data_IF_010450755562
#
_entry.id   IF_010450755562
#
_cell.length_a   1.000
_cell.length_b   1.000
_cell.length_c   1.000
_cell.angle_alpha   90.00
_cell.angle_beta   90.00
_cell.angle_gamma   90.00
#
_symmetry.space_group_name_H-M   'P 1'
#
loop_
_entity.id
_entity.type
_entity.pdbx_description
1 polymer ?
#
# COMPACT_ATOMS: atom_id res chain seq x y z
N UNK A 1 49.29 69.59 -0.26
CA UNK A 1 50.44 68.91 -0.12
C UNK A 1 50.33 67.39 -0.05
N UNK A 2 50.91 66.71 -0.65
CA UNK A 2 52.19 66.08 -1.14
C UNK A 2 52.18 64.75 -0.33
N UNK A 3 52.48 63.51 -0.47
CA UNK A 3 53.34 62.88 -1.37
C UNK A 3 53.23 61.56 -1.50
N UNK A 4 52.55 60.83 -2.31
CA UNK A 4 53.40 59.93 -2.98
C UNK A 4 54.36 59.14 -2.01
N UNK A 5 54.21 57.55 -2.30
CA UNK A 5 55.00 56.78 -3.32
C UNK A 5 54.45 55.41 -2.59
N UNK A 6 54.11 54.40 -3.96
CA UNK A 6 55.22 53.42 -4.58
C UNK A 6 55.74 52.38 -3.70
N UNK A 7 54.65 50.75 -4.11
CA UNK A 7 55.47 49.44 -4.72
C UNK A 7 56.37 48.96 -3.62
N UNK A 8 55.43 47.47 -3.71
CA UNK A 8 56.39 46.14 -3.59
C UNK A 8 55.42 44.97 -3.47
N UNK A 9 55.49 44.19 -4.18
CA UNK A 9 55.23 43.23 -4.77
C UNK A 9 55.71 42.15 -3.79
N UNK A 10 54.97 41.03 -3.06
CA UNK A 10 55.23 39.71 -2.35
C UNK A 10 53.95 38.56 -2.90
N UNK A 11 54.72 37.25 -3.81
CA UNK A 11 53.90 36.51 -3.90
C UNK A 11 53.76 35.63 -2.76
N UNK A 12 52.34 35.39 -2.22
CA UNK A 12 52.49 34.26 -1.44
C UNK A 12 51.53 33.11 -1.91
N UNK A 13 52.10 31.66 -2.41
CA UNK A 13 51.26 30.73 -2.52
C UNK A 13 50.04 30.06 -1.30
N UNK A 14 48.99 30.50 -1.39
CA UNK A 14 48.44 29.70 -0.23
C UNK A 14 48.17 28.42 -1.08
N UNK A 15 48.72 27.24 -0.24
CA UNK A 15 48.42 25.68 -0.67
C UNK A 15 46.74 26.03 0.07
N UNK A 16 45.83 25.74 -0.59
CA UNK A 16 44.70 25.40 0.19
C UNK A 16 43.79 23.78 0.17
N UNK A 17 45.02 23.67 0.92
CA UNK A 17 44.52 21.80 1.09
C UNK A 17 43.07 21.41 0.75
N UNK A 18 42.45 21.32 0.05
CA UNK A 18 40.73 20.74 -0.26
C UNK A 18 40.83 19.22 -0.11
N UNK A 19 40.46 18.94 1.32
CA UNK A 19 40.05 17.97 1.78
C UNK A 19 38.94 16.88 0.98
N UNK A 20 39.31 16.61 0.01
CA UNK A 20 37.83 15.38 -0.30
C UNK A 20 37.52 14.38 0.33
N UNK A 21 37.00 14.60 0.94
CA UNK A 21 36.09 13.42 1.60
C UNK A 21 35.42 12.49 0.69
N UNK A 22 35.83 11.84 0.08
CA UNK A 22 36.03 10.50 -0.50
C UNK A 22 34.33 9.84 0.27
N UNK A 23 33.15 10.34 0.24
CA UNK A 23 32.38 9.44 0.56
C UNK A 23 32.28 7.99 -0.23
N UNK A 24 33.22 7.22 0.15
CA UNK A 24 33.27 5.83 -0.20
C UNK A 24 31.65 4.88 -0.05
N UNK A 25 30.67 5.40 -1.14
CA UNK A 25 29.82 4.50 -1.77
C UNK A 25 30.32 2.99 -1.97
N UNK A 26 30.34 1.94 -1.00
CA UNK A 26 30.75 0.91 -1.22
C UNK A 26 29.48 0.02 -1.32
N UNK A 27 29.76 0.43 -3.14
CA UNK A 27 29.24 -0.77 -3.96
C UNK A 27 29.79 -1.89 -4.08
N UNK A 28 29.48 -2.66 -3.12
CA UNK A 28 29.75 -4.07 -3.30
C UNK A 28 29.63 -4.91 -4.46
N UNK A 29 30.56 -5.21 -5.32
CA UNK A 29 30.37 -5.91 -6.65
C UNK A 29 30.19 -7.09 -6.65
N UNK A 30 29.09 -7.28 -7.82
CA UNK A 30 28.17 -8.63 -8.06
C UNK A 30 28.85 -10.05 -7.11
N UNK A 31 29.84 -10.38 -7.43
CA UNK A 31 30.81 -11.48 -7.03
C UNK A 31 30.80 -11.03 -5.49
N UNK A 32 31.07 -10.08 -4.96
CA UNK A 32 31.15 -10.02 -3.59
C UNK A 32 29.40 -10.41 -2.96
N UNK A 33 28.61 -9.85 -3.67
CA UNK A 33 27.17 -10.09 -3.05
C UNK A 33 26.88 -11.61 -3.07
N UNK A 34 26.89 -11.93 -4.27
CA UNK A 34 26.58 -13.60 -4.27
C UNK A 34 26.86 -14.49 -3.03
N UNK A 35 28.62 -14.16 -2.81
CA UNK A 35 29.54 -14.86 -1.98
C UNK A 35 28.81 -15.12 -0.78
N UNK A 36 28.35 -13.47 -0.49
CA UNK A 36 28.06 -13.19 1.34
C UNK A 36 26.13 -14.12 0.92
N UNK A 37 25.47 -13.83 0.09
CA UNK A 37 24.29 -14.50 0.41
C UNK A 37 24.18 -15.65 0.13
N UNK A 38 25.65 -16.63 -0.40
CA UNK A 38 25.60 -18.13 -0.30
C UNK A 38 26.00 -18.24 1.24
N UNK A 39 26.99 -17.33 1.94
CA UNK A 39 27.28 -17.49 2.90
C UNK A 39 25.95 -17.77 3.95
N UNK A 40 24.94 -16.72 3.42
CA UNK A 40 23.43 -16.40 4.42
C UNK A 40 23.03 -17.78 3.97
N UNK A 41 22.58 -18.11 3.05
CA UNK A 41 21.93 -19.28 2.57
C UNK A 41 22.39 -20.77 3.39
N UNK A 42 23.82 -21.17 3.75
CA UNK A 42 24.22 -22.07 4.47
C UNK A 42 23.93 -21.54 5.93
N UNK A 43 24.47 -20.74 6.31
CA UNK A 43 24.43 -20.21 7.75
C UNK A 43 22.64 -20.52 8.61
N UNK A 44 21.67 -19.98 7.29
CA UNK A 44 20.25 -20.28 7.38
C UNK A 44 19.77 -21.87 7.57
N UNK A 45 20.35 -23.02 7.35
CA UNK A 45 19.96 -24.19 7.27
C UNK A 45 19.87 -24.49 8.60
N UNK A 46 20.83 -23.99 9.54
CA UNK A 46 20.58 -24.40 10.90
C UNK A 46 18.79 -23.62 11.72
N UNK A 47 18.21 -22.98 11.02
CA UNK A 47 17.61 -21.91 11.26
C UNK A 47 15.93 -22.93 10.85
N UNK A 48 16.35 -23.35 9.71
CA UNK A 48 15.38 -23.71 8.74
C UNK A 48 15.33 -25.81 9.50
N UNK A 49 16.14 -25.66 9.33
CA UNK A 49 16.34 -27.65 10.34
C UNK A 49 15.51 -27.72 11.74
N UNK A 50 16.27 -26.04 12.71
CA UNK A 50 15.16 -26.27 13.77
C UNK A 50 13.88 -26.02 13.50
N UNK A 51 13.28 -25.30 12.78
CA UNK A 51 11.60 -25.10 12.01
C UNK A 51 11.17 -26.53 11.89
N UNK A 52 11.64 -27.32 11.52
CA UNK A 52 11.03 -28.82 10.95
C UNK A 52 11.39 -28.68 9.44
N UNK A 53 12.40 -28.29 8.45
CA UNK A 53 12.25 -28.11 7.12
C UNK A 53 13.41 -29.31 7.18
N UNK A 54 12.67 -30.48 6.26
CA UNK A 54 13.99 -31.09 5.77
C UNK A 54 14.78 -30.18 4.49
N UNK A 55 16.25 -31.62 4.78
CA UNK A 55 17.13 -31.25 3.32
C UNK A 55 16.51 -31.14 2.50
N UNK A 56 16.13 -32.02 1.66
CA UNK A 56 15.47 -31.83 0.42
C UNK A 56 14.90 -30.66 0.02
N UNK A 57 13.92 -30.20 0.62
CA UNK A 57 12.70 -29.12 0.79
C UNK A 57 13.76 -27.65 0.62
N UNK A 58 14.94 -28.06 1.53
CA UNK A 58 15.48 -26.92 1.62
C UNK A 58 16.84 -26.68 0.43
N UNK A 59 17.39 -27.75 -0.20
CA UNK A 59 18.05 -28.07 -1.39
C UNK A 59 17.10 -27.10 -2.41
N UNK A 60 15.92 -27.84 -2.75
CA UNK A 60 15.16 -27.39 -3.66
C UNK A 60 14.73 -26.16 -3.56
N UNK A 61 14.59 -25.30 -2.70
CA UNK A 61 13.96 -24.29 -2.48
C UNK A 61 15.08 -23.14 -2.82
N UNK A 62 16.45 -23.12 -2.74
CA UNK A 62 17.59 -22.25 -3.18
C UNK A 62 18.43 -22.98 -4.24
N UNK A 63 17.98 -23.71 -4.87
CA UNK A 63 18.33 -24.22 -6.10
C UNK A 63 18.69 -23.31 -6.93
N UNK A 64 19.77 -22.72 -7.25
CA UNK A 64 20.02 -21.81 -8.39
C UNK A 64 20.08 -20.58 -7.86
N UNK A 65 19.14 -19.79 -6.86
CA UNK A 65 18.64 -18.91 -6.68
C UNK A 65 20.07 -17.77 -5.90
N UNK A 66 20.07 -16.32 -6.30
CA UNK A 66 21.00 -15.36 -6.35
C UNK A 66 20.49 -14.42 -5.52
N UNK A 67 20.72 -13.23 -4.73
CA UNK A 67 19.82 -12.06 -4.70
C UNK A 67 19.18 -11.47 -5.52
N UNK A 68 17.95 -11.08 -5.16
CA UNK A 68 17.31 -10.04 -6.69
C UNK A 68 17.76 -9.09 -6.04
N UNK A 69 18.59 -8.40 -6.94
CA UNK A 69 18.88 -6.37 -7.04
C UNK A 69 17.65 -5.80 -6.57
N UNK A 70 16.66 -6.05 -7.49
CA UNK A 70 14.99 -4.67 -7.12
C UNK A 70 14.56 -5.00 -6.00
N UNK A 71 14.81 -6.38 -5.13
CA UNK A 71 14.12 -6.32 -3.79
C UNK A 71 15.42 -5.69 -2.71
N UNK A 72 16.91 -5.91 -3.22
CA UNK A 72 17.51 -4.91 -2.63
C UNK A 72 18.25 -3.72 -2.82
N UNK A 73 17.42 -3.01 -3.73
CA UNK A 73 16.82 -1.69 -4.31
C UNK A 73 15.96 -1.07 -3.42
N UNK A 74 14.89 -1.49 -3.20
CA UNK A 74 13.44 -1.28 -2.82
C UNK A 74 13.98 -1.38 -1.27
N UNK A 75 14.28 -2.19 -0.62
CA UNK A 75 14.68 -2.20 0.37
C UNK A 75 15.32 -1.18 1.33
N UNK A 76 16.33 -0.51 0.38
CA UNK A 76 17.35 0.32 0.55
C UNK A 76 16.49 1.61 0.60
N UNK A 77 15.69 1.85 -0.26
CA UNK A 77 14.90 2.52 -0.94
C UNK A 77 13.16 2.88 -0.50
N UNK A 78 12.94 3.34 0.62
CA UNK A 78 11.40 3.45 0.82
C UNK A 78 11.25 4.75 -0.05
N UNK A 79 10.65 4.92 -1.12
CA UNK A 79 10.38 6.43 -1.81
C UNK A 79 10.08 7.10 -0.43
N UNK A 80 10.36 7.85 0.35
CA UNK A 80 9.61 8.70 0.91
C UNK A 80 8.43 9.98 0.55
N UNK A 81 7.66 9.40 -0.69
CA UNK A 81 6.60 9.80 -0.85
C UNK A 81 5.80 8.89 -0.47
N UNK A 82 5.25 9.39 0.53
CA UNK A 82 3.83 8.91 1.25
C UNK A 82 2.79 9.87 0.81
N UNK A 83 2.25 9.57 -0.15
CA UNK A 83 1.15 9.98 -0.71
C UNK A 83 0.01 10.95 0.44
N UNK A 84 -0.28 11.81 0.70
CA UNK A 84 -0.84 12.61 1.38
C UNK A 84 -2.31 11.63 1.56
N UNK A 85 -3.31 11.72 2.80
CA UNK A 85 -4.08 10.65 2.70
C UNK A 85 -5.24 11.05 1.60
N UNK A 86 -5.27 12.22 1.38
CA UNK A 86 -6.86 12.69 0.55
C UNK A 86 -6.31 11.73 -1.40
N UNK A 87 -4.75 12.55 -1.22
CA UNK A 87 -4.37 11.79 -2.96
C UNK A 87 -4.20 10.09 -2.62
N UNK A 88 -4.31 9.32 -1.52
CA UNK A 88 -4.00 7.99 -1.47
C UNK A 88 -5.41 7.57 -1.59
N UNK A 89 -6.29 8.13 -0.97
CA UNK A 89 -7.74 7.94 -0.77
C UNK A 89 -8.77 7.86 -2.60
N UNK A 90 -8.21 8.68 -3.20
CA UNK A 90 -8.40 9.12 -4.24
C UNK A 90 -8.05 7.89 -5.45
N UNK A 91 -6.61 7.63 -5.31
CA UNK A 91 -5.70 6.89 -6.33
C UNK A 91 -6.11 5.34 -6.28
N UNK A 92 -6.43 5.29 -4.49
CA UNK A 92 -7.28 3.87 -4.39
C UNK A 92 -8.43 3.48 -4.90
N UNK A 93 -9.59 4.30 -4.74
CA UNK A 93 -10.85 4.06 -4.78
C UNK A 93 -10.93 5.29 -6.42
N UNK A 94 -10.56 4.27 -7.34
CA UNK A 94 -10.96 4.72 -8.74
C UNK A 94 -12.34 4.33 -9.21
N UNK A 95 -13.01 4.79 -10.05
CA UNK A 95 -14.42 4.48 -11.14
C UNK A 95 -14.06 3.11 -11.40
N UNK A 96 -13.15 2.91 -12.30
CA UNK A 96 -12.67 1.56 -12.96
C UNK A 96 -12.55 0.68 -11.73
N UNK A 97 -11.97 0.41 -10.85
CA UNK A 97 -12.09 -0.49 -9.17
C UNK A 97 -13.70 -0.50 -8.97
N UNK A 98 -14.14 0.74 -8.76
CA UNK A 98 -15.84 0.43 -8.06
C UNK A 98 -16.26 -0.26 -9.35
N UNK A 99 -16.64 -0.29 -10.78
CA UNK A 99 -16.91 -0.87 -11.38
C UNK A 99 -16.73 -2.33 -11.79
N UNK A 100 -15.46 -2.99 -11.94
CA UNK A 100 -14.70 -3.89 -11.78
C UNK A 100 -15.29 -4.85 -10.52
N UNK A 101 -15.34 -3.91 -8.96
CA UNK A 101 -15.52 -4.74 -7.86
C UNK A 101 -17.06 -4.90 -7.95
N UNK A 102 -18.05 -4.51 -8.56
CA UNK A 102 -19.66 -4.62 -8.82
C UNK A 102 -19.40 -5.50 -9.67
N UNK A 103 -18.85 -6.24 -10.99
CA UNK A 103 -18.66 -7.16 -11.62
C UNK A 103 -18.59 -8.55 -11.16
N UNK A 104 -17.05 -8.62 -10.51
CA UNK A 104 -16.89 -9.10 -9.23
C UNK A 104 -17.80 -9.62 -8.45
N UNK A 105 -18.75 -8.71 -7.76
CA UNK A 105 -19.85 -9.36 -6.87
C UNK A 105 -21.34 -9.73 -7.23
N UNK A 106 -20.87 -9.98 -8.84
CA UNK A 106 -22.18 -10.62 -9.44
C UNK A 106 -21.31 -11.84 -9.69
N UNK A 107 -19.78 -11.91 -10.43
CA UNK A 107 -19.38 -12.92 -11.00
C UNK A 107 -19.17 -14.09 -10.01
N UNK A 108 -19.37 -13.59 -8.42
CA UNK A 108 -19.11 -14.92 -7.81
C UNK A 108 -19.84 -14.42 -6.55
N UNK A 109 -20.98 -13.81 -6.68
CA UNK A 109 -22.21 -14.23 -6.48
C UNK A 109 -22.80 -15.04 -5.08
N UNK A 110 -22.60 -16.49 -5.32
CA UNK A 110 -23.16 -17.39 -4.29
C UNK A 110 -22.18 -17.48 -3.61
N UNK A 111 -20.45 -17.60 -3.83
CA UNK A 111 -19.43 -18.00 -3.11
C UNK A 111 -18.92 -16.70 -2.26
N UNK A 112 -19.56 -15.79 -2.41
CA UNK A 112 -19.29 -14.36 -1.91
C UNK A 112 -20.41 -14.69 -0.66
N UNK A 113 -21.74 -14.81 -1.48
CA UNK A 113 -23.01 -15.28 -0.45
C UNK A 113 -22.10 -16.30 0.42
N UNK A 114 -22.09 -17.63 0.54
CA UNK A 114 -21.33 -18.64 1.18
C UNK A 114 -20.70 -18.45 2.18
N UNK A 115 -19.05 -17.75 2.29
CA UNK A 115 -18.34 -17.23 2.90
C UNK A 115 -18.54 -15.88 3.59
N UNK A 116 -19.33 -14.78 3.17
CA UNK A 116 -20.12 -13.93 4.50
C UNK A 116 -20.98 -14.86 5.43
N UNK A 117 -22.05 -15.82 5.08
CA UNK A 117 -22.48 -16.36 5.65
C UNK A 117 -21.55 -17.20 6.54
N UNK A 118 -21.04 -17.65 6.44
CA UNK A 118 -19.89 -18.63 7.21
C UNK A 118 -19.03 -17.54 8.00
N UNK A 119 -18.01 -17.01 7.85
CA UNK A 119 -17.25 -15.91 8.10
C UNK A 119 -18.01 -14.83 9.19
N UNK A 120 -19.08 -14.10 8.34
CA UNK A 120 -19.41 -13.39 8.85
C UNK A 120 -19.04 -11.81 8.32
N UNK A 121 -18.01 -11.47 7.27
CA UNK A 121 -17.29 -11.00 7.08
C UNK A 121 -17.94 -10.46 5.89
N UNK A 122 -18.47 -8.92 5.58
CA UNK A 122 -18.96 -8.22 4.48
C UNK A 122 -17.88 -8.36 3.43
N UNK A 123 -18.86 -8.94 2.26
CA UNK A 123 -18.36 -9.34 1.07
C UNK A 123 -17.65 -8.01 0.48
N UNK A 124 -18.33 -6.44 0.73
CA UNK A 124 -17.89 -5.55 -0.29
C UNK A 124 -16.37 -5.13 0.44
N UNK A 125 -16.10 -5.37 2.06
CA UNK A 125 -15.14 -5.65 2.33
C UNK A 125 -13.81 -6.38 1.93
N UNK A 126 -14.06 -7.91 1.20
CA UNK A 126 -13.41 -8.66 0.93
C UNK A 126 -13.23 -8.03 -0.16
N UNK A 127 -14.12 -8.11 -1.29
CA UNK A 127 -13.65 -7.46 -2.62
C UNK A 127 -13.03 -6.39 -3.04
N UNK A 128 -13.01 -5.17 -1.75
CA UNK A 128 -12.13 -4.36 -1.88
C UNK A 128 -10.88 -4.68 -1.53
N UNK A 129 -10.44 -5.72 -0.34
CA UNK A 129 -9.22 -6.05 0.06
C UNK A 129 -8.76 -6.23 -1.42
N UNK A 130 -9.64 -7.50 -1.97
CA UNK A 130 -9.07 -7.95 -3.45
C UNK A 130 -8.56 -6.94 -4.44
N UNK A 131 -9.14 -5.94 -4.80
CA UNK A 131 -9.34 -4.86 -5.32
C UNK A 131 -8.01 -3.88 -5.37
N UNK A 132 -7.80 -3.85 -4.10
CA UNK A 132 -6.71 -3.05 -3.25
C UNK A 132 -4.84 -3.31 -4.05
N UNK A 133 -5.61 -4.78 -3.33
CA UNK A 133 -3.74 -5.57 -3.27
C UNK A 133 -3.73 -6.30 -4.49
N UNK A 134 -4.45 -6.38 -5.26
CA UNK A 134 -4.02 -7.04 -6.63
C UNK A 134 -4.75 -6.50 -8.06
N UNK A 135 -6.02 -5.52 -7.65
CA UNK A 135 -6.49 -4.90 -9.04
C UNK A 135 -7.53 -6.38 -9.19
N UNK A 136 -8.18 -7.29 -8.08
CA UNK A 136 -8.86 -7.84 -8.96
C UNK A 136 -7.98 -9.14 -9.50
N UNK A 137 -6.96 -9.49 -9.11
CA UNK A 137 -6.30 -11.09 -9.63
C UNK A 137 -5.18 -10.04 -10.84
N UNK A 138 -5.19 -8.93 -11.56
CA UNK A 138 -4.29 -8.35 -12.54
C UNK A 138 -3.54 -8.59 -12.10
N UNK A 139 -2.52 -8.04 -10.79
CA UNK A 139 -1.36 -7.78 -10.46
C UNK A 139 -1.05 -8.80 -9.36
N UNK A 140 -1.17 -9.64 -9.09
CA UNK A 140 -0.48 -10.73 -7.81
C UNK A 140 1.03 -10.97 -8.19
N UNK A 141 1.93 -9.99 -8.25
CA UNK A 141 3.06 -10.25 -8.60
C UNK A 141 3.60 -11.87 -9.13
N UNK A 142 5.13 -11.70 -9.54
CA UNK A 142 5.96 -12.46 -10.84
C UNK A 142 7.47 -12.91 -10.15
N UNK A 143 7.95 -12.24 -8.92
CA UNK A 143 8.48 -12.61 -8.15
C UNK A 143 8.47 -13.77 -7.79
N UNK A 144 9.60 -14.96 -7.60
CA UNK A 144 10.09 -15.53 -6.51
C UNK A 144 10.01 -15.49 -5.15
N UNK A 145 8.83 -16.10 -4.41
CA UNK A 145 8.86 -15.59 -2.96
C UNK A 145 10.11 -16.09 -2.00
N UNK A 146 10.73 -17.21 -2.65
CA UNK A 146 11.74 -17.71 -1.41
C UNK A 146 12.77 -16.70 -2.28
N UNK A 147 12.84 -16.37 -2.87
CA UNK A 147 13.86 -15.31 -3.66
C UNK A 147 13.66 -14.12 -3.22
N UNK A 148 12.80 -13.68 -3.20
CA UNK A 148 12.34 -12.27 -2.67
C UNK A 148 12.76 -12.02 -0.81
N UNK A 149 12.48 -13.24 -0.30
CA UNK A 149 12.39 -13.35 0.71
C UNK A 149 13.73 -13.53 1.66
N UNK A 150 14.40 -14.08 0.76
CA UNK A 150 16.03 -14.83 1.18
C UNK A 150 16.96 -13.60 1.01
N UNK A 151 16.72 -12.78 -0.28
CA UNK A 151 16.92 -11.83 -0.41
C UNK A 151 16.82 -10.29 0.82
N UNK A 152 15.56 -10.31 1.06
CA UNK A 152 15.26 -9.21 2.24
C UNK A 152 16.06 -10.47 3.71
N UNK A 153 15.91 -10.86 3.88
CA UNK A 153 16.22 -11.91 4.81
C UNK A 153 18.16 -11.73 5.03
N UNK A 154 18.61 -11.85 4.05
CA UNK A 154 19.84 -11.89 3.86
C UNK A 154 20.87 -10.80 4.89
N UNK A 155 20.06 -9.35 4.16
CA UNK A 155 20.65 -7.90 4.63
C UNK A 155 19.43 -6.88 4.74
N UNK A 156 19.87 -5.89 5.25
CA UNK A 156 18.92 -4.26 5.54
C UNK A 156 17.73 -4.39 6.32
N UNK A 157 17.29 -3.66 6.61
CA UNK A 157 16.34 -3.50 7.31
C UNK A 157 15.49 -4.08 7.56
N UNK A 158 14.56 -4.75 6.77
CA UNK A 158 13.96 -6.14 6.84
C UNK A 158 13.84 -7.40 6.97
N UNK A 159 15.94 -7.62 7.58
CA UNK A 159 16.09 -8.45 7.19
C UNK A 159 15.17 -9.52 8.69
N UNK A 160 14.90 -9.23 9.76
CA UNK A 160 14.33 -10.17 10.73
C UNK A 160 13.03 -10.65 9.93
N UNK A 161 11.80 -9.77 9.23
CA UNK A 161 10.79 -10.07 8.57
C UNK A 161 10.96 -10.97 7.67
N UNK A 162 11.96 -10.78 7.09
CA UNK A 162 12.32 -11.35 5.46
C UNK A 162 12.72 -12.95 5.77
N UNK A 163 13.44 -13.27 7.21
CA UNK A 163 13.79 -14.45 7.84
C UNK A 163 12.59 -15.20 8.48
N UNK A 164 11.56 -14.46 9.17
CA UNK A 164 10.50 -14.88 9.47
C UNK A 164 9.92 -15.40 8.23
N UNK A 165 9.58 -14.62 7.27
CA UNK A 165 8.78 -15.74 6.44
C UNK A 165 9.12 -15.98 5.54
N UNK A 166 10.40 -16.20 4.96
CA UNK A 166 11.05 -17.36 5.04
C UNK A 166 10.90 -18.61 5.51
N UNK A 167 11.01 -18.85 6.72
CA UNK A 167 10.66 -19.94 7.47
C UNK A 167 9.21 -20.68 6.69
N UNK A 168 8.32 -19.75 7.30
CA UNK A 168 6.89 -19.99 6.55
C UNK A 168 6.87 -20.67 5.15
N UNK A 169 7.46 -19.59 4.15
CA UNK A 169 7.71 -20.12 2.95
C UNK A 169 8.24 -21.80 3.03
N UNK A 170 9.33 -21.98 3.81
CA UNK A 170 10.00 -23.09 3.52
C UNK A 170 8.85 -24.50 4.34
N UNK A 171 8.15 -23.66 5.22
CA UNK A 171 6.96 -24.84 5.55
C UNK A 171 5.74 -24.87 5.07
N UNK A 172 5.61 -24.03 4.25
CA UNK A 172 4.60 -24.18 2.77
C UNK A 172 5.07 -25.40 1.79
N UNK A 173 6.58 -25.53 1.33
CA UNK A 173 7.02 -26.14 0.95
C UNK A 173 6.73 -27.64 1.51
N UNK A 174 7.71 -27.77 2.58
CA UNK A 174 7.58 -28.54 3.20
C UNK A 174 6.18 -29.82 3.41
N UNK A 175 4.78 -28.94 3.73
CA UNK A 175 3.41 -29.35 3.94
C UNK A 175 2.90 -29.73 2.29
N UNK A 176 3.52 -29.44 1.06
CA UNK A 176 3.12 -29.45 -0.21
C UNK A 176 2.41 -28.43 -0.63
N UNK A 177 1.82 -27.46 0.54
CA UNK A 177 0.89 -26.64 0.04
C UNK A 177 1.41 -25.38 -0.71
N UNK A 178 2.16 -25.68 -1.89
CA UNK A 178 2.39 -24.58 -2.82
C UNK A 178 1.49 -25.09 -4.02
N UNK A 179 1.70 -24.95 -5.26
CA UNK A 179 1.12 -24.74 -6.37
C UNK A 179 2.18 -25.86 -7.48
N UNK A 180 1.78 -26.29 -8.11
CA UNK A 180 2.13 -26.55 -8.79
C UNK A 180 3.11 -25.53 -10.08
N UNK A 181 4.44 -25.57 -10.13
CA UNK A 181 5.39 -24.39 -10.15
C UNK A 181 5.68 -23.64 -8.80
N UNK A 182 6.53 -22.46 -9.26
CA UNK A 182 6.92 -21.38 -8.60
C UNK A 182 6.09 -20.74 -7.80
N UNK A 183 6.34 -20.69 -6.87
CA UNK A 183 5.61 -19.87 -5.64
C UNK A 183 5.94 -18.44 -5.76
N UNK A 184 4.91 -17.54 -6.52
CA UNK A 184 4.86 -16.42 -6.94
C UNK A 184 4.47 -15.49 -6.15
N UNK A 185 4.69 -13.93 -6.24
CA UNK A 185 4.44 -13.19 -5.25
C UNK A 185 5.08 -11.81 -6.08
N UNK A 186 4.63 -11.05 -4.66
CA UNK A 186 5.33 -9.34 -4.34
C UNK A 186 7.07 -9.75 -3.99
N UNK A 187 7.40 -8.50 -4.59
CA UNK A 187 8.78 -8.22 -3.62
C UNK A 187 9.17 -8.31 -2.06
N UNK A 188 8.00 -8.48 -1.79
CA UNK A 188 8.10 -8.88 -0.44
C UNK A 188 7.57 -9.75 0.63
N UNK A 189 7.31 -10.46 -0.59
CA UNK A 189 6.50 -12.05 -0.69
C UNK A 189 5.14 -12.34 -0.01
N UNK A 190 4.63 -11.46 -0.57
CA UNK A 190 3.22 -11.65 -0.40
C UNK A 190 2.57 -12.36 -1.56
N UNK A 191 1.61 -13.31 -1.32
CA UNK A 191 1.19 -14.01 -2.41
C UNK A 191 -0.04 -13.73 -2.85
N UNK A 192 -0.69 -14.52 -4.24
CA UNK A 192 -1.95 -14.45 -4.11
C UNK A 192 -3.18 -13.73 -4.64
N UNK A 193 -4.10 -13.92 -4.72
CA UNK A 193 -5.26 -12.64 -4.97
C UNK A 193 -5.22 -11.65 -4.46
N UNK A 194 -5.17 -11.89 -2.52
CA UNK A 194 -5.71 -10.87 -1.71
C UNK A 194 -4.17 -10.70 -1.14
N UNK A 195 -2.86 -10.92 -1.65
CA UNK A 195 -1.35 -10.94 -1.02
C UNK A 195 -1.34 -11.20 0.46
N UNK A 196 -1.38 -12.86 0.97
CA UNK A 196 -1.79 -13.34 2.42
C UNK A 196 0.28 -13.01 2.07
N UNK A 197 0.98 -12.89 3.18
CA UNK A 197 2.31 -13.07 3.01
C UNK A 197 2.68 -14.53 3.85
N UNK A 198 3.34 -15.56 3.63
CA UNK A 198 4.05 -17.01 4.19
C UNK A 198 3.26 -17.34 5.88
N UNK A 199 3.22 -16.50 6.63
CA UNK A 199 3.14 -16.84 8.10
C UNK A 199 1.61 -16.56 8.35
N UNK A 200 0.87 -15.68 7.33
CA UNK A 200 -0.54 -15.57 7.33
C UNK A 200 -1.53 -16.92 6.54
N UNK A 201 -0.81 -17.29 5.69
CA UNK A 201 -1.13 -18.37 4.97
C UNK A 201 -0.83 -19.71 5.64
N UNK A 202 -0.07 -19.94 6.49
CA UNK A 202 -0.20 -20.76 7.17
C UNK A 202 -1.22 -21.10 8.28
N UNK A 203 -1.64 -19.48 9.25
CA UNK A 203 -2.26 -19.87 9.50
C UNK A 203 -3.78 -19.29 9.67
N UNK A 204 -4.11 -19.02 8.32
CA UNK A 204 -5.36 -18.33 8.25
C UNK A 204 -5.75 -18.89 7.07
N UNK A 205 -4.95 -19.29 5.91
CA UNK A 205 -5.41 -19.84 4.65
C UNK A 205 -6.58 -21.48 4.54
N UNK A 206 -7.76 -21.47 3.85
CA UNK A 206 -8.47 -22.16 4.14
C UNK A 206 -8.73 -23.14 3.01
N UNK A 207 -8.97 -24.53 3.15
CA UNK A 207 -9.49 -25.05 2.05
C UNK A 207 -10.72 -25.14 2.07
N UNK A 208 -11.04 -24.18 0.78
CA UNK A 208 -12.98 -23.52 0.40
C UNK A 208 -13.53 -24.96 -0.19
N UNK A 209 -13.20 -25.58 -1.10
CA UNK A 209 -13.42 -26.16 -1.69
C UNK A 209 -13.33 -27.90 -1.67
N UNK A 210 -12.94 -28.14 -0.75
CA UNK A 210 -12.78 -29.53 0.33
C UNK A 210 -11.43 -30.29 -0.96
N UNK A 211 -10.79 -29.92 -1.44
CA UNK A 211 -9.58 -30.76 -2.19
C UNK A 211 -8.70 -31.19 -2.03
N UNK A 212 -8.04 -30.88 -0.15
CA UNK A 212 -7.08 -31.19 0.43
C UNK A 212 -6.10 -29.80 -0.07
N UNK A 213 -6.08 -28.79 -0.70
CA UNK A 213 -5.12 -27.82 -0.63
C UNK A 213 -5.58 -26.80 -0.47
N UNK A 214 -4.95 -25.44 -0.16
CA UNK A 214 -5.41 -23.87 0.08
C UNK A 214 -5.00 -23.10 -0.90
N UNK A 215 -5.52 -23.28 -1.70
CA UNK A 215 -4.86 -22.36 -3.15
C UNK A 215 -5.53 -20.78 -3.28
N UNK A 216 -4.70 -19.99 -2.60
CA UNK A 216 -4.87 -18.18 -2.74
C UNK A 216 -4.59 -17.87 -4.16
N UNK A 217 -4.18 -18.56 -4.85
CA UNK A 217 -3.89 -18.05 -6.41
C UNK A 217 -5.29 -18.64 -7.39
N UNK A 218 -6.26 -19.42 -5.98
CA UNK A 218 -8.01 -19.07 -6.84
C UNK A 218 -8.21 -17.85 -5.88
N UNK A 219 -9.31 -17.09 -6.85
CA UNK A 219 -10.26 -16.00 -6.23
C UNK A 219 -11.06 -16.17 -5.07
N UNK A 220 -11.76 -17.42 -5.23
CA UNK A 220 -12.40 -18.32 -4.24
C UNK A 220 -11.99 -18.26 -3.08
N UNK A 221 -10.44 -19.25 -2.91
CA UNK A 221 -9.86 -19.54 -1.72
C UNK A 221 -9.47 -18.30 -1.06
N UNK A 222 -9.16 -17.42 -1.90
CA UNK A 222 -7.82 -16.34 -1.70
C UNK A 222 -9.17 -15.69 -0.86
N UNK A 223 -10.60 -15.40 -1.05
CA UNK A 223 -11.60 -14.51 -0.57
C UNK A 223 -11.92 -15.40 0.72
N UNK A 224 -12.04 -16.70 0.76
CA UNK A 224 -12.24 -17.48 2.05
C UNK A 224 -11.20 -17.42 3.26
N UNK A 225 -10.15 -17.18 2.51
CA UNK A 225 -9.11 -16.96 3.41
C UNK A 225 -8.91 -15.89 3.86
N UNK A 226 -8.95 -14.60 3.59
CA UNK A 226 -9.19 -13.42 4.08
C UNK A 226 -10.25 -13.16 4.81
N UNK A 227 -11.22 -13.51 4.27
CA UNK A 227 -12.49 -13.83 5.36
C UNK A 227 -12.19 -14.40 6.88
N UNK A 228 -11.76 -15.96 6.88
CA UNK A 228 -10.91 -16.21 7.51
C UNK A 228 -10.15 -15.70 8.76
N UNK A 229 -9.09 -14.95 7.93
CA UNK A 229 -8.25 -14.14 8.33
C UNK A 229 -8.60 -12.90 9.41
N UNK A 230 -9.99 -12.34 8.70
CA UNK A 230 -10.57 -10.78 9.29
C UNK A 230 -11.16 -11.33 10.78
N UNK A 231 -11.83 -12.55 10.38
CA UNK A 231 -12.93 -13.08 11.67
C UNK A 231 -12.54 -13.31 12.52
N UNK A 232 -10.74 -13.99 12.38
CA UNK A 232 -9.95 -14.17 13.35
C UNK A 232 -9.68 -13.47 14.14
N UNK A 233 -9.33 -12.17 13.71
CA UNK A 233 -8.81 -10.95 14.02
C UNK A 233 -9.79 -10.03 14.59
N UNK A 234 -10.97 -10.55 14.77
CA UNK A 234 -11.83 -9.91 15.59
C UNK A 234 -13.08 -8.87 14.89
N UNK A 235 -12.94 -9.40 13.39
CA UNK A 235 -14.35 -8.96 12.70
C UNK A 235 -15.58 -9.36 13.42
N UNK A 236 -16.16 -7.98 13.20
CA UNK A 236 -18.03 -7.94 14.49
C UNK A 236 -18.87 -7.67 13.00
N UNK A 237 -19.33 -8.80 12.97
CA UNK A 237 -20.73 -9.12 11.96
C UNK A 237 -21.73 -8.04 12.05
N UNK A 238 -22.19 -7.87 10.76
CA UNK A 238 -23.07 -6.83 10.83
C UNK A 238 -22.58 -5.48 11.31
N UNK A 239 -21.63 -5.03 11.68
CA UNK A 239 -20.98 -3.87 11.83
C UNK A 239 -20.16 -3.06 10.57
N UNK A 240 -20.28 -1.99 10.28
CA UNK A 240 -19.32 -1.42 9.52
C UNK A 240 -18.20 -0.52 10.39
N UNK A 241 -16.91 -0.25 8.97
CA UNK A 241 -15.77 0.24 9.83
C UNK A 241 -16.08 1.39 10.32
N UNK A 242 -16.66 2.66 9.98
CA UNK A 242 -17.10 4.06 10.53
C UNK A 242 -18.37 4.62 9.50
N UNK A 243 -18.29 5.98 10.08
CA UNK A 243 -18.97 7.26 9.28
C UNK A 243 -17.85 8.19 9.23
N UNK A 244 -18.43 8.97 8.26
CA UNK A 244 -18.03 10.16 7.63
C UNK A 244 -19.21 11.27 8.38
N UNK A 245 -18.62 12.33 9.24
CA UNK A 245 -18.95 12.50 10.29
C UNK A 245 -19.24 14.32 10.11
N UNK A 246 -19.74 15.32 10.12
CA UNK A 246 -19.89 16.39 10.50
C UNK A 246 -19.67 16.96 12.10
N UNK A 247 -18.82 17.74 12.17
CA UNK A 247 -18.05 18.17 13.59
C UNK A 247 -18.50 19.85 14.07
N UNK A 248 -19.25 19.62 14.94
CA UNK A 248 -19.13 21.27 15.67
C UNK A 248 -18.14 21.80 16.13
N UNK A 249 -18.10 23.38 16.12
CA UNK A 249 -16.80 23.67 16.20
C UNK A 249 -16.04 23.42 17.44
N UNK A 250 -16.74 23.34 18.45
CA UNK A 250 -16.00 22.38 19.98
C UNK A 250 -15.28 21.39 19.54
N UNK A 251 -15.41 20.89 18.95
CA UNK A 251 -15.03 19.44 18.32
C UNK A 251 -14.03 19.27 17.69
N UNK A 252 -12.44 19.08 17.75
CA UNK A 252 -11.50 18.67 16.90
C UNK A 252 -10.11 18.19 17.28
N UNK A 253 -9.09 18.34 17.36
CA UNK A 253 -7.98 17.46 17.18
C UNK A 253 -7.59 16.92 19.00
N UNK A 254 -8.11 18.05 19.87
CA UNK A 254 -8.40 17.59 20.72
C UNK A 254 -9.07 16.07 21.25
N UNK A 255 -9.88 16.05 20.40
CA UNK A 255 -11.00 14.61 20.79
C UNK A 255 -10.41 14.04 19.65
N UNK A 256 -9.40 13.57 18.92
CA UNK A 256 -9.17 12.77 18.14
C UNK A 256 -8.18 11.64 18.35
N UNK A 257 -7.77 10.39 18.33
CA UNK A 257 -7.32 9.31 18.37
C UNK A 257 -7.65 8.24 18.94
N UNK A 258 -7.13 7.37 18.62
CA UNK A 258 -7.49 5.74 19.43
C UNK A 258 -7.94 5.77 20.58
N UNK A 259 -6.99 6.16 21.43
CA UNK A 259 -7.46 6.05 22.97
C UNK A 259 -8.61 6.87 23.51
N UNK A 260 -8.81 8.18 22.41
CA UNK A 260 -10.40 8.76 23.06
C UNK A 260 -11.42 8.35 22.64
N UNK A 261 -11.44 6.53 22.06
CA UNK A 261 -13.07 5.93 21.87
C UNK A 261 -13.97 6.64 22.91
N UNK A 262 -14.88 6.53 21.85
CA UNK A 262 -16.15 6.95 23.13
C UNK A 262 -17.54 6.13 22.64
N UNK A 263 -18.67 5.71 23.16
CA UNK A 263 -20.01 5.34 22.14
C UNK A 263 -20.28 6.74 21.53
N UNK A 264 -21.12 6.04 20.32
CA UNK A 264 -21.69 7.01 19.40
C UNK A 264 -22.65 7.59 19.80
N UNK A 265 -23.44 7.31 20.96
CA UNK A 265 -24.07 8.44 21.67
C UNK A 265 -23.57 9.10 22.69
N UNK A 266 -22.11 9.42 23.24
CA UNK A 266 -21.41 10.49 23.66
C UNK A 266 -20.85 11.00 22.49
N UNK A 267 -20.49 10.81 21.46
CA UNK A 267 -20.18 11.58 19.90
C UNK A 267 -21.25 12.63 19.78
N UNK A 268 -22.56 11.57 19.53
CA UNK A 268 -23.85 12.45 19.14
C UNK A 268 -24.18 13.71 20.15
N UNK A 269 -23.92 13.39 21.95
CA UNK A 269 -24.52 14.08 22.68
C UNK A 269 -23.07 15.32 22.42
N UNK A 270 -22.33 15.33 21.87
CA UNK A 270 -21.44 16.42 22.17
C UNK A 270 -21.65 17.23 20.45
N UNK A 271 -22.32 16.74 19.91
CA UNK A 271 -23.26 17.40 18.15
C UNK A 271 -22.55 17.42 17.24
N UNK A 272 -21.81 15.86 17.41
CA UNK A 272 -21.45 15.22 16.17
C UNK A 272 -22.50 14.47 15.15
N UNK A 273 -22.33 14.71 13.86
CA UNK A 273 -23.88 14.09 13.27
C UNK A 273 -23.00 13.01 12.42
N UNK A 274 -23.70 12.39 11.55
CA UNK A 274 -23.29 11.73 10.45
C UNK A 274 -23.52 12.95 9.20
N UNK A 275 -22.80 12.50 8.34
CA UNK A 275 -23.07 13.02 7.06
C UNK A 275 -24.38 12.55 6.42
N UNK A 276 -25.23 13.55 5.96
CA UNK A 276 -26.75 12.84 5.76
C UNK A 276 -27.67 13.27 6.72
N UNK A 277 -27.17 13.33 8.01
CA UNK A 277 -28.07 13.95 9.26
C UNK A 277 -28.75 12.62 9.95
N UNK A 278 -28.79 11.40 9.56
CA UNK A 278 -29.09 10.43 10.20
C UNK A 278 -28.40 10.08 11.53
N UNK A 279 -29.05 9.53 12.22
CA UNK A 279 -28.55 9.49 13.66
C UNK A 279 -27.68 8.16 13.30
N UNK A 280 -26.76 7.50 14.10
CA UNK A 280 -25.97 6.14 14.28
C UNK A 280 -27.20 5.45 15.09
N UNK A 281 -27.19 4.44 13.86
CA UNK A 281 -27.78 3.22 14.27
C UNK A 281 -27.77 2.23 15.32
N UNK A 282 -26.64 2.53 16.18
CA UNK A 282 -25.82 1.60 17.61
C UNK A 282 -25.26 2.57 18.01
N UNK A 283 -26.11 3.40 18.59
CA UNK A 283 -25.62 4.44 20.11
C UNK A 283 -24.68 3.91 20.91
N UNK A 284 -24.38 2.57 21.42
CA UNK A 284 -23.97 2.09 21.93
C UNK A 284 -22.02 1.54 21.42
N UNK A 285 -22.07 1.38 20.25
CA UNK A 285 -21.07 1.60 19.58
C UNK A 285 -19.83 1.92 19.70
N UNK A 286 -18.20 1.71 19.81
CA UNK A 286 -17.42 2.37 20.16
C UNK A 286 -16.40 3.40 18.94
N UNK A 287 -16.41 4.16 18.88
CA UNK A 287 -15.35 4.90 17.60
C UNK A 287 -14.38 5.66 18.28
N UNK A 288 -13.45 6.27 17.63
CA UNK A 288 -12.82 7.15 17.89
C UNK A 288 -12.76 7.96 16.37
N UNK A 289 -12.60 9.24 16.72
CA UNK A 289 -12.51 10.20 15.62
C UNK A 289 -11.26 10.22 15.26
N UNK A 290 -11.12 10.19 13.67
CA UNK A 290 -10.19 10.12 12.68
C UNK A 290 -10.01 11.29 11.88
N UNK A 291 -9.15 12.04 11.85
CA UNK A 291 -9.07 13.57 11.14
C UNK A 291 -7.84 13.23 10.15
N UNK A 292 -7.88 12.55 8.82
CA UNK A 292 -6.78 12.42 8.27
C UNK A 292 -6.16 13.62 7.41
N UNK A 293 -6.75 14.73 7.27
CA UNK A 293 -6.13 16.16 6.85
C UNK A 293 -6.20 17.14 8.04
N UNK A 294 -6.32 17.14 9.05
CA UNK A 294 -6.91 18.20 10.07
C UNK A 294 -8.59 18.54 10.24
N UNK A 295 -9.07 19.43 10.82
CA UNK A 295 -10.52 19.95 11.08
C UNK A 295 -10.93 20.55 9.20
N UNK A 296 -10.13 20.96 8.57
CA UNK A 296 -10.40 21.21 7.48
C UNK A 296 -11.31 20.90 6.48
N UNK A 297 -10.65 18.99 6.74
CA UNK A 297 -10.67 18.16 5.60
C UNK A 297 -12.17 16.81 6.19
N UNK A 298 -12.43 15.96 5.98
CA UNK A 298 -13.33 14.81 5.93
C UNK A 298 -12.48 14.46 7.31
N UNK A 299 -13.82 14.50 8.10
CA UNK A 299 -14.23 13.32 9.40
C UNK A 299 -14.37 12.44 9.77
N UNK A 300 -13.88 11.32 10.37
CA UNK A 300 -14.66 10.37 10.66
C UNK A 300 -14.61 9.76 12.01
N UNK A 301 -15.53 9.05 12.04
CA UNK A 301 -15.67 8.25 13.36
C UNK A 301 -15.26 6.71 13.16
N UNK A 302 -14.25 5.79 13.59
CA UNK A 302 -13.74 4.66 12.92
C UNK A 302 -14.01 3.57 13.98
N UNK A 303 -15.07 2.07 13.43
CA UNK A 303 -15.28 1.27 14.68
C UNK A 303 -14.18 0.23 14.84
N UNK A 304 -14.38 -0.74 15.44
CA UNK A 304 -13.54 -1.92 15.18
C UNK A 304 -13.21 -2.46 14.48
N UNK A 305 -14.21 -2.95 13.25
CA UNK A 305 -14.36 -3.11 12.38
C UNK A 305 -12.86 -2.55 11.12
N UNK A 306 -12.98 -1.14 11.59
CA UNK A 306 -11.55 -0.60 10.82
C UNK A 306 -10.37 -0.83 11.64
N UNK A 307 -10.23 -1.44 12.39
CA UNK A 307 -8.69 -1.99 13.30
C UNK A 307 -8.60 -3.15 12.61
N UNK A 308 -9.41 -3.95 12.28
CA UNK A 308 -9.72 -5.00 12.06
C UNK A 308 -9.16 -5.14 10.25
N UNK A 309 -9.47 -4.28 9.96
CA UNK A 309 -8.52 -3.82 8.32
C UNK A 309 -7.49 -3.50 8.25
N UNK A 310 -7.22 -2.95 9.77
CA UNK A 310 -5.75 -2.52 9.97
C UNK A 310 -4.96 -3.13 10.11
N UNK A 311 -5.25 -4.56 10.66
CA UNK A 311 -4.52 -5.72 10.77
C UNK A 311 -3.95 -6.35 9.80
N UNK A 312 -4.82 -6.25 8.44
CA UNK A 312 -4.25 -6.46 7.03
C UNK A 312 -3.23 -5.42 6.67
N UNK A 313 -3.14 -4.29 6.70
CA UNK A 313 -2.23 -3.47 6.59
C UNK A 313 -2.44 -2.37 7.27
N UNK A 314 -1.51 -1.80 8.18
CA UNK A 314 -1.35 -1.34 9.54
C UNK A 314 -1.25 0.30 9.42
N UNK A 315 -1.51 0.68 7.80
CA UNK A 315 -2.22 2.11 7.40
C UNK A 315 -3.17 2.50 7.28
N UNK A 316 -3.42 3.86 8.25
CA UNK A 316 -4.74 4.04 8.21
C UNK A 316 -5.68 4.87 7.15
N UNK A 317 -4.66 5.39 5.96
CA UNK A 317 -5.14 5.46 4.18
C UNK A 317 -5.30 4.33 3.63
N UNK A 318 -4.81 3.29 4.00
CA UNK A 318 -5.45 2.14 3.47
C UNK A 318 -6.31 1.35 3.85
N UNK A 319 -6.71 1.15 4.99
CA UNK A 319 -7.80 0.68 5.65
C UNK A 319 -9.18 1.61 5.78
N UNK A 320 -8.93 3.06 5.32
CA UNK A 320 -9.74 4.24 4.92
C UNK A 320 -10.35 3.77 3.73
N UNK A 321 -9.31 3.56 2.67
CA UNK A 321 -9.54 3.17 1.26
C UNK A 321 -10.30 2.22 1.14
N UNK A 322 -9.83 0.76 1.93
CA UNK A 322 -10.78 -0.21 1.78
C UNK A 322 -12.15 0.24 2.19
N UNK A 323 -12.62 0.67 3.58
CA UNK A 323 -13.90 0.94 3.96
C UNK A 323 -14.59 1.70 2.57
N UNK A 324 -13.94 2.71 1.95
CA UNK A 324 -14.47 3.38 1.70
C UNK A 324 -14.71 3.01 -0.08
N UNK A 325 -13.98 2.06 -0.52
CA UNK A 325 -14.11 0.93 -1.91
C UNK A 325 -15.59 0.09 -1.58
N UNK A 326 -15.53 -0.79 -0.27
CA UNK A 326 -16.39 -1.15 -0.33
C UNK A 326 -17.87 -0.83 -0.16
N UNK A 327 -17.91 0.56 0.35
CA UNK A 327 -19.01 1.11 0.31
C UNK A 327 -19.37 1.85 -0.99
N UNK A 328 -18.75 1.98 -1.79
CA UNK A 328 -18.63 2.61 -3.26
C UNK A 328 -18.78 1.27 -4.04
N UNK A 329 -18.42 0.25 -3.80
CA UNK A 329 -18.97 -1.26 -4.49
C UNK A 329 -20.78 -1.47 -4.13
N UNK A 330 -20.72 -0.87 -3.04
CA UNK A 330 -22.15 -1.45 -2.41
C UNK A 330 -23.34 -0.69 -3.05
N UNK A 331 -22.64 0.68 -3.66
CA UNK A 331 -23.85 1.72 -4.04
C UNK A 331 -23.53 2.40 -3.41
N UNK A 332 -22.78 2.69 -2.50
CA UNK A 332 -22.85 4.29 -1.30
C UNK A 332 -22.14 5.31 -2.39
N UNK A 333 -21.97 6.46 -2.10
CA UNK A 333 -21.54 7.67 -2.59
C UNK A 333 -20.13 7.97 -2.25
N UNK A 334 -19.65 8.65 -2.89
CA UNK A 334 -18.51 9.27 -2.69
C UNK A 334 -18.22 10.26 -1.15
N UNK A 335 -17.33 10.69 -0.49
CA UNK A 335 -17.04 11.51 0.85
C UNK A 335 -17.28 13.10 0.22
N UNK A 336 -18.65 13.26 1.14
CA UNK A 336 -19.44 14.68 0.76
C UNK A 336 -18.53 15.50 1.46
N UNK A 337 -17.39 15.57 2.30
CA UNK A 337 -16.67 16.86 3.11
C UNK A 337 -15.34 16.63 1.65
N UNK A 338 -15.04 18.43 1.10
CA UNK A 338 -14.36 17.88 0.34
C UNK A 338 -12.51 18.07 0.81
N UNK A 339 -11.96 17.36 0.24
CA UNK A 339 -9.95 17.16 0.58
C UNK A 339 -10.17 18.80 0.81
N UNK A 340 -9.06 19.03 1.68
CA UNK A 340 -8.64 20.54 2.23
C UNK A 340 -7.50 20.94 0.59
N UNK A 341 -6.86 19.83 0.01
CA UNK A 341 -6.35 20.32 -0.89
C UNK A 341 -6.89 20.44 -2.45
N UNK A 342 -7.87 20.01 -2.20
CA UNK A 342 -8.63 19.73 -3.64
C UNK A 342 -8.66 18.06 -4.28
N UNK A 343 -8.05 17.39 -3.58
CA UNK A 343 -7.89 16.03 -4.04
C UNK A 343 -9.30 15.45 -4.14
N UNK A 344 -9.72 15.13 -5.50
CA UNK A 344 -10.92 14.40 -6.03
C UNK A 344 -10.26 13.38 -7.48
N UNK A 345 -11.39 12.55 -7.82
CA UNK A 345 -11.17 11.22 -8.88
C UNK A 345 -11.65 12.61 -9.69
N UNK A 346 -10.25 12.47 -11.04
CA UNK A 346 -10.29 12.98 -12.56
C UNK A 346 -12.16 12.74 -12.81
N UNK A 347 -12.21 13.36 -13.83
CA UNK A 347 -13.24 12.44 -14.90
C UNK A 347 -12.27 11.91 -16.14
N UNK A 348 -13.64 11.14 -16.79
CA UNK A 348 -12.69 10.67 -17.99
C UNK A 348 -11.96 11.64 -19.16
N UNK A 349 -13.27 12.92 -19.01
CA UNK A 349 -12.21 14.05 -20.19
C UNK A 349 -11.35 14.80 -19.61
N UNK A 350 -11.34 15.00 -17.89
CA UNK A 350 -10.04 15.37 -17.31
C UNK A 350 -8.57 14.77 -17.23
N UNK A 351 -8.78 13.54 -17.55
CA UNK A 351 -7.70 12.39 -17.68
C UNK A 351 -6.81 12.79 -19.37
N UNK A 352 -8.37 12.79 -20.71
CA UNK A 352 -7.56 12.96 -21.63
C UNK A 352 -7.01 14.42 -21.97
N UNK A 353 -7.99 15.34 -21.32
CA UNK A 353 -7.62 16.82 -20.96
C UNK A 353 -5.93 16.79 -20.77
N UNK A 354 -5.50 16.37 -19.35
CA UNK A 354 -4.14 15.72 -19.03
C UNK A 354 -3.11 15.48 -19.88
N UNK A 355 -3.47 14.25 -20.31
CA UNK A 355 -2.86 13.18 -21.38
C UNK A 355 -2.51 14.23 -22.64
N UNK A 356 -3.44 15.06 -23.26
CA UNK A 356 -3.01 15.62 -24.19
C UNK A 356 -2.14 16.95 -24.10
N UNK A 357 -2.69 18.02 -23.17
CA UNK A 357 -2.15 19.01 -22.74
C UNK A 357 -0.41 18.66 -22.49
N UNK A 358 -0.02 17.81 -21.69
CA UNK A 358 1.26 16.99 -22.09
C UNK A 358 2.07 16.71 -22.77
N UNK A 359 1.17 16.25 -23.97
CA UNK A 359 2.00 16.13 -25.18
C UNK A 359 1.97 17.20 -26.11
N UNK A 360 1.23 18.04 -25.94
CA UNK A 360 0.91 19.76 -26.39
C UNK A 360 2.45 20.04 -26.07
N UNK A 361 2.81 20.39 -24.90
CA UNK A 361 3.81 20.26 -24.18
C UNK A 361 5.05 19.90 -24.28
N UNK A 362 5.01 18.67 -25.15
CA UNK A 362 6.45 18.34 -25.58
C UNK A 362 6.77 17.29 -24.83
N UNK A 363 5.99 16.47 -23.98
CA UNK A 363 6.24 15.75 -22.61
C UNK A 363 5.77 14.68 -23.76
N UNK A 364 6.58 13.10 -23.85
CA UNK A 364 6.57 11.98 -24.25
C UNK A 364 5.81 11.26 -22.84
N UNK A 365 4.52 10.59 -23.44
CA UNK A 365 4.03 9.80 -22.47
C UNK A 365 3.37 8.50 -23.04
N UNK A 366 3.37 8.49 -24.49
CA UNK A 366 2.94 7.15 -24.97
C UNK A 366 1.73 7.32 -25.43
N UNK A 367 0.64 6.44 -25.60
CA UNK A 367 -0.96 6.47 -26.21
C UNK A 367 -1.56 7.25 -25.18
N UNK A 368 -2.62 8.17 -25.78
CA UNK A 368 -3.73 8.99 -25.12
C UNK A 368 -5.03 7.91 -24.94
N UNK A 369 -4.80 7.62 -23.73
CA UNK A 369 -5.78 5.91 -23.43
C UNK A 369 -6.36 6.71 -21.94
N UNK A 370 -6.67 7.71 -21.43
CA UNK A 370 -7.42 7.89 -20.18
C UNK A 370 -6.83 7.39 -18.96
N UNK A 371 -5.65 6.39 -18.93
CA UNK A 371 -5.05 6.48 -17.69
C UNK A 371 -3.64 6.77 -17.45
N UNK A 372 -3.51 7.37 -16.58
CA UNK A 372 -2.48 8.28 -15.96
C UNK A 372 -1.40 7.35 -15.29
N UNK A 373 -0.67 6.46 -15.69
CA UNK A 373 0.69 6.03 -15.83
C UNK A 373 1.91 6.27 -15.62
N UNK A 374 2.55 5.54 -15.49
CA UNK A 374 4.11 5.73 -14.77
C UNK A 374 4.97 6.65 -15.70
N UNK A 375 4.91 7.18 -17.26
CA UNK A 375 4.95 8.19 -18.12
C UNK A 375 4.67 9.38 -18.17
N UNK A 376 3.03 9.16 -17.91
CA UNK A 376 2.56 10.45 -17.54
C UNK A 376 2.96 11.06 -16.51
N UNK A 377 2.43 10.22 -15.26
CA UNK A 377 3.33 10.69 -13.42
C UNK A 377 4.64 11.46 -14.00
N UNK A 378 5.34 10.87 -14.60
CA UNK A 378 6.90 11.59 -14.45
C UNK A 378 7.03 12.63 -15.92
N UNK A 379 5.72 12.88 -16.67
CA UNK A 379 5.39 14.19 -16.94
C UNK A 379 4.95 15.10 -16.31
N UNK A 380 4.06 14.85 -15.67
CA UNK A 380 3.10 15.56 -13.92
C UNK A 380 4.45 16.17 -13.15
N UNK A 381 5.48 15.37 -12.95
CA UNK A 381 6.59 16.30 -12.07
C UNK A 381 7.74 17.26 -12.57
N UNK A 382 7.93 16.65 -13.74
CA UNK A 382 8.68 17.54 -14.61
C UNK A 382 7.80 18.84 -15.02
N UNK A 383 6.46 19.19 -14.97
CA UNK A 383 5.36 20.18 -15.10
C UNK A 383 5.55 20.74 -13.57
N UNK A 384 5.23 19.93 -12.66
CA UNK A 384 5.40 20.45 -11.45
C UNK A 384 6.54 21.23 -10.80
N UNK A 385 7.27 20.65 -11.25
CA UNK A 385 8.66 21.27 -11.21
C UNK A 385 9.03 22.53 -11.88
N UNK A 386 8.83 22.66 -12.75
CA UNK A 386 8.47 23.73 -13.75
C UNK A 386 8.21 24.94 -13.11
N UNK A 387 6.59 24.62 -13.12
CA UNK A 387 5.77 25.45 -11.94
C UNK A 387 6.06 25.74 -10.83
N UNK A 388 7.61 25.21 -10.12
CA UNK A 388 7.76 25.25 -8.72
C UNK A 388 6.69 24.91 -7.44
N UNK A 389 5.75 23.83 -8.30
CA UNK A 389 5.11 23.73 -6.95
C UNK A 389 5.68 22.25 -6.40
N UNK A 390 5.36 21.48 -5.38
CA UNK A 390 5.51 20.40 -5.01
C UNK A 390 5.31 19.39 -5.91
N UNK A 391 6.23 18.43 -5.98
CA UNK A 391 6.90 17.40 -7.55
C UNK A 391 6.30 16.38 -6.82
N UNK A 392 4.75 15.44 -6.82
CA UNK A 392 4.42 14.16 -6.48
C UNK A 392 4.03 13.34 -7.35
N UNK A 393 4.16 14.04 -8.95
CA UNK A 393 3.68 13.04 -9.99
C UNK A 393 1.85 13.33 -9.97
N UNK A 394 1.29 13.80 -8.91
CA UNK A 394 -0.12 13.25 -9.05
C UNK A 394 -0.99 14.06 -9.78
N UNK A 395 -2.24 13.26 -10.63
CA UNK A 395 -2.76 13.78 -11.33
C UNK A 395 -4.22 14.74 -10.69
N UNK A 396 -3.99 15.59 -10.47
CA UNK A 396 -5.59 16.80 -10.09
C UNK A 396 -5.78 17.73 -11.01
N UNK A 397 -6.89 18.11 -10.41
CA UNK A 397 -7.28 19.10 -11.14
C UNK A 397 -6.49 20.57 -11.24
N UNK A 398 -6.03 20.53 -10.40
CA UNK A 398 -4.71 21.45 -10.68
C UNK A 398 -3.38 21.20 -11.47
N UNK A 399 -3.30 20.03 -12.40
CA UNK A 399 -2.51 19.93 -13.43
C UNK A 399 -3.27 20.41 -14.58
N UNK A 400 -4.66 20.61 -14.74
CA UNK A 400 -5.14 20.82 -15.96
C UNK A 400 -5.27 22.53 -16.16
N UNK A 401 -5.25 23.40 -14.88
CA UNK A 401 -4.74 24.74 -14.30
C UNK A 401 -3.58 25.01 -14.72
N UNK A 402 -2.31 24.54 -14.97
CA UNK A 402 -1.17 24.72 -14.96
C UNK A 402 -0.70 24.15 -16.72
N UNK A 403 -1.40 23.42 -17.29
CA UNK A 403 -1.30 23.27 -18.64
C UNK A 403 -1.63 24.36 -19.10
N UNK A 404 -3.01 24.47 -18.83
CA UNK A 404 -3.63 25.90 -19.63
C UNK A 404 -3.05 27.25 -19.42
N UNK A 405 -2.19 27.90 -18.35
CA UNK A 405 -1.69 28.63 -18.43
C UNK A 405 -0.24 29.07 -18.94
N UNK A 406 0.37 27.91 -19.62
CA UNK A 406 1.42 27.95 -20.33
C UNK A 406 0.84 27.99 -21.95
N UNK A 407 0.33 29.00 -22.11
CA UNK A 407 -0.27 28.82 -23.74
C UNK A 407 0.41 30.76 -24.22
#
# INVERSE_FOLDING_TARGET
MNKLNLQRWATGVALSCSVFVAASAFSSSPVQANAAYEKFVRSFWASAKKAGISRKVYDEAFAGLTPDPEVLEKNAHQPEFKLPPSQYVVAAVTDTRIVTGREMLEKYKSELDAIEAKWGVDRHVLLAIWGMETNFGTFMGKKNVIRSLSTLGYRGRRAKFGRSQLIAALRMMERGAVPDGPMLGSWAGAMGHTQLIPANYLRFAVDYNGDGKRDIWSPVEALASSANFLAKQGWDRGKTFGYEVKLPGRVGKGYSGRRRSRSLSKWAALGVKRIGGDNFPRAGDRAYLYLPMGTKGPAFLLLDNFRTIMRYNAAHTYALSVGHLADRIRGGETFVTPWPDGARALTEEERFAIQNGLIAKGYEIGDVDGVLGTKTRAAIRKLQKKNGVKVDGFPTPKILEMLSKEG
#
